data_IF_780125858674
#
_entry.id   IF_780125858674
#
_cell.length_a   1.000
_cell.length_b   1.000
_cell.length_c   1.000
_cell.angle_alpha   90.00
_cell.angle_beta   90.00
_cell.angle_gamma   90.00
#
_symmetry.space_group_name_H-M   'P 1'
#
loop_
_entity.id
_entity.type
_entity.pdbx_description
1 polymer ?
#
# COMPACT_ATOMS: atom_id res chain seq x y z
N UNK A 1 0.45 -6.47 -13.75
CA UNK A 1 0.88 -6.33 -15.51
C UNK A 1 1.94 -6.75 -15.82
N UNK A 2 2.11 -7.89 -16.89
CA UNK A 2 3.08 -8.71 -17.09
C UNK A 2 3.75 -8.07 -18.55
N UNK A 3 5.08 -8.84 -19.00
CA UNK A 3 5.77 -7.84 -20.03
C UNK A 3 4.94 -7.86 -21.18
N UNK A 4 4.47 -8.82 -21.76
CA UNK A 4 3.07 -9.06 -22.72
C UNK A 4 2.25 -7.98 -22.98
N UNK A 5 1.56 -7.57 -21.88
CA UNK A 5 0.72 -6.22 -21.72
C UNK A 5 1.51 -4.78 -21.97
N UNK A 6 3.10 -4.68 -21.59
CA UNK A 6 3.21 -3.64 -21.74
C UNK A 6 4.22 -3.56 -23.66
N UNK A 7 4.21 -4.33 -24.15
CA UNK A 7 4.74 -4.99 -25.35
C UNK A 7 3.57 -4.46 -26.08
N UNK A 8 2.61 -5.02 -25.56
CA UNK A 8 1.24 -4.67 -26.74
C UNK A 8 0.41 -3.54 -26.67
N UNK A 9 0.71 -2.68 -25.48
CA UNK A 9 0.55 -1.15 -25.21
C UNK A 9 1.45 -0.41 -26.20
N UNK A 10 3.10 -0.83 -26.26
CA UNK A 10 4.12 -0.37 -27.06
C UNK A 10 3.69 -0.37 -28.63
N UNK A 11 3.03 -1.88 -29.28
CA UNK A 11 2.80 -1.88 -30.44
C UNK A 11 1.58 -1.04 -31.03
N UNK A 12 0.63 -0.29 -30.17
CA UNK A 12 -0.67 -0.32 -30.72
C UNK A 12 -0.51 1.41 -30.39
N UNK A 13 1.22 1.96 -30.48
CA UNK A 13 0.94 3.27 -30.34
C UNK A 13 1.63 3.56 -32.13
N UNK A 14 1.14 4.08 -32.58
CA UNK A 14 1.77 4.72 -33.98
C UNK A 14 2.74 5.24 -33.94
N UNK A 15 4.20 5.46 -34.75
CA UNK A 15 5.21 6.25 -34.70
C UNK A 15 6.43 5.67 -33.77
N UNK A 16 7.41 5.43 -33.43
CA UNK A 16 8.58 5.74 -32.67
C UNK A 16 9.18 7.11 -32.50
N UNK A 17 9.07 7.93 -31.23
CA UNK A 17 10.38 8.67 -30.51
C UNK A 17 8.96 9.81 -30.17
N UNK A 18 7.84 9.66 -30.79
CA UNK A 18 6.91 11.16 -30.69
C UNK A 18 7.28 11.67 -29.13
N UNK A 19 7.47 12.87 -28.87
CA UNK A 19 7.72 13.34 -27.68
C UNK A 19 6.55 13.48 -26.69
N UNK A 20 5.28 13.21 -27.07
CA UNK A 20 4.23 12.83 -26.21
C UNK A 20 3.30 11.30 -26.61
N UNK A 21 4.72 10.09 -26.54
CA UNK A 21 4.26 9.12 -27.05
C UNK A 21 3.58 8.14 -25.73
N UNK A 22 4.20 7.64 -24.88
CA UNK A 22 3.88 6.79 -23.40
C UNK A 22 3.83 7.60 -22.29
N UNK A 23 3.24 7.70 -21.10
CA UNK A 23 3.24 7.74 -20.14
C UNK A 23 2.63 6.88 -19.09
N UNK A 24 3.41 6.53 -18.29
CA UNK A 24 3.78 5.22 -17.18
C UNK A 24 3.80 5.92 -16.05
N UNK A 25 3.32 5.53 -15.29
CA UNK A 25 3.41 6.02 -13.10
C UNK A 25 3.31 4.42 -12.79
N UNK A 26 4.18 4.25 -11.90
CA UNK A 26 4.85 3.08 -11.51
C UNK A 26 5.08 3.11 -10.13
N UNK A 27 5.14 1.97 -9.09
CA UNK A 27 5.81 2.19 -7.48
C UNK A 27 6.61 1.08 -7.47
N UNK A 28 8.07 0.87 -7.46
CA UNK A 28 8.65 0.12 -7.50
C UNK A 28 9.01 -0.85 -6.15
N UNK A 29 8.32 -0.17 -5.22
CA UNK A 29 8.59 -0.44 -3.84
C UNK A 29 7.31 -1.13 -3.74
N UNK A 30 6.01 -0.96 -4.55
CA UNK A 30 4.85 -1.97 -4.22
C UNK A 30 5.19 -3.22 -4.47
N UNK A 31 5.86 -4.22 -4.03
CA UNK A 31 6.69 -5.57 -4.50
C UNK A 31 5.74 -6.69 -3.50
N UNK A 32 3.90 -6.58 -4.00
CA UNK A 32 2.85 -7.00 -3.98
C UNK A 32 2.62 -7.71 -5.47
N UNK A 33 3.33 -7.63 -6.28
CA UNK A 33 2.70 -8.46 -7.47
C UNK A 33 4.33 -9.01 -7.66
N UNK A 34 4.46 -10.22 -8.29
CA UNK A 34 5.40 -11.04 -8.61
C UNK A 34 6.07 -10.66 -10.03
N UNK A 35 5.88 -9.99 -10.74
CA UNK A 35 6.28 -9.63 -12.31
C UNK A 35 6.88 -8.76 -12.05
N UNK A 36 8.24 -8.35 -12.20
CA UNK A 36 9.62 -7.60 -12.88
C UNK A 36 9.36 -7.45 -14.17
N UNK A 37 9.10 -5.95 -14.15
CA UNK A 37 9.14 -5.83 -16.30
C UNK A 37 9.97 -5.20 -15.82
N UNK A 38 10.99 -4.82 -16.63
CA UNK A 38 12.16 -3.84 -17.36
C UNK A 38 11.00 -3.14 -18.46
N UNK A 39 11.26 -2.27 -18.23
CA UNK A 39 10.60 -1.36 -19.44
C UNK A 39 11.29 -1.33 -20.88
N UNK A 40 12.01 -1.42 -20.43
CA UNK A 40 13.36 -1.52 -22.05
C UNK A 40 13.29 -2.40 -22.46
N UNK A 41 12.93 -3.63 -22.50
CA UNK A 41 12.79 -4.82 -23.03
C UNK A 41 11.14 -4.79 -23.53
N UNK A 42 10.25 -4.03 -23.34
CA UNK A 42 8.79 -4.15 -23.87
C UNK A 42 8.89 -2.65 -25.28
N UNK A 43 10.14 -2.14 -25.24
CA UNK A 43 10.70 -1.34 -26.44
C UNK A 43 10.11 0.04 -25.93
N UNK A 44 9.92 0.18 -24.72
CA UNK A 44 9.34 1.30 -24.03
C UNK A 44 10.70 2.08 -23.09
N UNK A 45 12.05 2.90 -23.79
CA UNK A 45 12.83 3.60 -23.42
C UNK A 45 12.36 5.33 -22.54
N UNK A 46 12.75 5.00 -21.43
CA UNK A 46 12.34 5.84 -20.11
C UNK A 46 13.41 6.70 -19.87
N UNK A 47 15.13 6.34 -20.50
CA UNK A 47 15.84 6.99 -20.00
C UNK A 47 16.38 8.17 -20.05
N UNK A 48 16.37 9.06 -19.47
CA UNK A 48 16.50 10.68 -19.46
C UNK A 48 14.83 11.03 -19.51
N UNK A 49 14.17 10.46 -19.56
CA UNK A 49 12.34 10.81 -19.08
C UNK A 49 11.66 10.51 -17.90
N UNK A 50 12.56 9.96 -17.50
CA UNK A 50 11.88 9.53 -15.70
C UNK A 50 12.38 10.50 -14.77
N UNK A 51 10.44 10.62 -14.16
CA UNK A 51 11.06 11.34 -12.72
C UNK A 51 10.20 10.91 -12.03
N UNK A 52 11.22 11.12 -10.42
CA UNK A 52 10.67 9.96 -9.48
C UNK A 52 9.67 11.23 -8.69
N UNK A 53 8.90 10.74 -8.10
CA UNK A 53 7.85 11.71 -6.99
C UNK A 53 8.37 11.05 -5.75
N UNK A 54 8.56 12.26 -5.11
CA UNK A 54 9.50 11.85 -3.87
C UNK A 54 8.95 12.21 -2.15
N UNK A 55 7.69 12.93 -2.61
CA UNK A 55 7.22 13.43 -1.73
C UNK A 55 5.78 12.43 -1.00
N UNK A 56 5.87 12.44 -0.38
CA UNK A 56 4.54 11.29 0.34
C UNK A 56 3.02 12.35 1.37
N UNK A 57 1.88 12.38 0.61
CA UNK A 57 1.24 13.36 0.95
C UNK A 57 0.60 12.46 1.77
N UNK A 58 0.26 11.27 1.59
CA UNK A 58 -1.03 10.15 2.82
C UNK A 58 -0.53 9.74 3.71
N UNK A 59 0.80 9.55 4.36
CA UNK A 59 1.04 8.59 5.30
C UNK A 59 2.13 9.56 6.06
N UNK A 60 1.99 9.47 7.41
CA UNK A 60 3.11 10.10 8.37
C UNK A 60 4.23 9.74 8.33
N UNK A 61 5.59 10.79 8.57
CA UNK A 61 7.00 10.66 8.39
C UNK A 61 7.17 9.21 9.20
N UNK A 62 6.42 9.31 10.32
CA UNK A 62 6.81 8.07 11.48
C UNK A 62 6.06 6.86 10.77
N UNK A 63 5.05 6.58 10.50
CA UNK A 63 4.78 5.46 9.93
C UNK A 63 5.83 4.68 8.90
N UNK A 64 5.84 6.15 7.73
CA UNK A 64 6.95 5.52 6.73
C UNK A 64 8.15 5.53 7.29
N UNK A 65 9.11 5.92 8.45
CA UNK A 65 10.53 5.68 8.66
C UNK A 65 10.08 4.21 9.08
N UNK A 66 8.84 4.04 9.63
CA UNK A 66 8.90 2.50 10.97
C UNK A 66 8.41 1.24 9.31
N UNK A 67 7.86 2.14 8.54
CA UNK A 67 7.87 0.64 7.11
C UNK A 67 8.97 0.60 6.61
N UNK A 68 10.19 1.63 6.67
CA UNK A 68 11.07 1.85 6.03
C UNK A 68 11.97 0.58 6.92
N UNK A 69 12.43 0.50 8.46
CA UNK A 69 13.09 0.17 9.19
C UNK A 69 12.81 -1.13 9.30
N UNK A 70 11.38 -1.74 8.72
CA UNK A 70 11.15 -3.57 8.80
C UNK A 70 11.45 -3.80 7.07
N UNK A 71 11.87 -2.87 6.16
CA UNK A 71 12.45 -3.11 4.79
C UNK A 71 14.46 -3.28 4.83
N UNK A 72 14.71 -2.41 5.89
CA UNK A 72 16.38 -1.87 6.17
C UNK A 72 16.81 -3.88 6.26
N UNK A 73 17.50 -4.54 4.61
CA UNK A 73 18.18 -5.73 4.77
C UNK A 73 17.57 -5.85 3.55
N UNK A 74 16.26 -4.88 2.86
CA UNK A 74 15.67 -5.95 1.43
C UNK A 74 16.13 -4.86 0.14
N UNK A 75 16.88 -5.95 -0.53
CA UNK A 75 17.44 -5.12 -1.83
C UNK A 75 16.21 -4.67 -2.71
N UNK A 76 16.15 -3.39 -2.96
CA UNK A 76 14.87 -2.75 -3.84
C UNK A 76 15.87 -2.36 -4.85
N UNK A 77 14.80 -2.39 -5.94
CA UNK A 77 15.38 -2.49 -7.51
C UNK A 77 14.43 -1.12 -8.22
N UNK A 78 14.76 -0.11 -9.47
CA UNK A 78 14.63 0.80 -9.53
C UNK A 78 13.75 0.87 -10.83
N UNK A 79 13.42 -0.58 -11.06
CA UNK A 79 12.53 -0.91 -12.48
C UNK A 79 13.65 -0.55 -13.52
N UNK A 80 14.66 -0.30 -13.36
CA UNK A 80 15.53 -0.55 -14.75
C UNK A 80 16.90 -1.36 -14.28
N UNK A 81 16.75 -2.21 -13.24
CA UNK A 81 18.03 -3.01 -12.80
C UNK A 81 19.26 -2.21 -12.13
N UNK A 82 19.24 -1.07 -11.52
CA UNK A 82 19.72 -0.51 -10.88
C UNK A 82 19.21 -0.63 -9.12
N UNK A 83 20.13 0.17 -8.13
CA UNK A 83 19.85 0.26 -6.37
C UNK A 83 19.35 1.48 -6.66
N UNK A 84 17.71 1.32 -5.98
CA UNK A 84 17.09 2.43 -5.82
C UNK A 84 17.66 2.99 -4.41
N UNK A 85 18.79 4.09 -4.47
CA UNK A 85 19.78 4.46 -2.74
C UNK A 85 18.62 5.43 -1.96
N UNK A 86 17.02 5.07 -2.06
CA UNK A 86 16.10 5.71 -1.20
C UNK A 86 16.16 6.81 -0.81
N UNK A 87 16.85 8.10 -1.26
CA UNK A 87 17.79 9.39 -0.98
C UNK A 87 16.10 10.51 -1.22
N UNK A 88 16.25 10.94 -0.33
CA UNK A 88 14.92 12.11 -0.52
C UNK A 88 13.46 11.69 -0.22
N UNK A 89 12.95 10.74 0.01
CA UNK A 89 11.78 10.35 0.42
C UNK A 89 11.30 11.17 1.48
N UNK A 90 10.23 11.53 1.52
CA UNK A 90 9.99 12.72 2.85
C UNK A 90 8.61 12.80 2.79
N UNK A 91 7.83 12.66 4.03
CA UNK A 91 6.38 12.53 4.01
C UNK A 91 6.43 14.08 4.31
N UNK A 92 5.16 14.92 4.62
CA UNK A 92 5.01 16.03 5.32
C UNK A 92 3.94 15.79 6.24
N UNK A 93 3.59 14.84 6.26
CA UNK A 93 2.76 14.95 7.40
C UNK A 93 3.69 14.12 8.62
N UNK A 94 2.97 14.80 9.67
CA UNK A 94 3.40 14.20 11.07
C UNK A 94 2.35 13.48 11.79
N UNK A 95 2.55 12.68 12.64
CA UNK A 95 1.84 11.89 13.78
C UNK A 95 2.18 10.94 14.69
N UNK A 96 1.67 10.25 15.09
CA UNK A 96 1.90 9.28 15.93
C UNK A 96 2.80 7.99 15.79
N UNK A 97 3.75 7.30 16.41
CA UNK A 97 4.85 6.67 16.08
C UNK A 97 3.91 5.68 15.95
N UNK A 98 3.92 4.63 15.05
CA UNK A 98 3.23 3.22 15.33
C UNK A 98 2.85 2.21 16.91
N UNK A 99 2.43 1.67 17.03
CA UNK A 99 2.06 1.13 18.43
C UNK A 99 2.57 -0.51 18.28
N UNK A 100 3.54 -1.46 18.17
CA UNK A 100 3.48 -2.77 18.75
C UNK A 100 3.22 -3.12 19.93
N UNK A 101 2.03 -3.82 19.56
CA UNK A 101 1.89 -5.21 20.96
C UNK A 101 1.39 -6.09 20.51
N UNK A 102 2.20 -6.99 21.86
CA UNK A 102 1.93 -8.55 21.93
C UNK A 102 1.39 -8.80 22.97
N UNK A 103 -0.41 -10.22 22.53
CA UNK A 103 -1.15 -10.54 23.76
C UNK A 103 -0.35 -12.01 23.58
N UNK A 104 -1.10 -12.62 24.72
CA UNK A 104 -0.60 -14.22 25.13
C UNK A 104 -1.55 -15.08 24.37
N UNK A 105 -3.17 -14.35 24.28
CA UNK A 105 -4.18 -14.82 23.34
C UNK A 105 -4.62 -13.95 22.64
N UNK A 106 -5.59 -14.55 21.35
CA UNK A 106 -6.70 -14.13 20.36
C UNK A 106 -7.71 -13.58 21.24
N UNK A 107 -7.47 -14.00 22.11
CA UNK A 107 -9.01 -13.28 23.03
C UNK A 107 -8.73 -12.28 23.70
N UNK A 108 -7.48 -11.50 24.02
CA UNK A 108 -6.80 -10.37 24.62
C UNK A 108 -6.42 -9.59 23.53
N UNK A 109 -6.16 -10.05 22.30
CA UNK A 109 -6.18 -8.97 21.00
C UNK A 109 -7.32 -8.56 20.77
N UNK A 110 -8.26 -9.15 20.45
CA UNK A 110 -9.72 -8.86 20.30
C UNK A 110 -10.31 -7.71 21.49
N UNK A 111 -10.12 -8.33 22.67
CA UNK A 111 -10.61 -7.36 23.84
C UNK A 111 -9.55 -5.76 23.55
N UNK A 112 -8.43 -6.21 23.35
CA UNK A 112 -7.52 -4.79 23.23
C UNK A 112 -8.16 -4.06 22.02
N UNK A 113 -8.46 -4.89 20.77
CA UNK A 113 -8.71 -3.81 19.39
C UNK A 113 -10.49 -2.97 20.08
N UNK A 114 -10.91 -4.17 20.29
CA UNK A 114 -12.59 -3.71 21.12
C UNK A 114 -12.79 -2.24 21.86
N UNK A 115 -11.47 -2.51 23.00
CA UNK A 115 -11.66 -1.21 23.62
C UNK A 115 -10.88 0.01 23.01
N UNK A 116 -9.87 -0.15 22.42
CA UNK A 116 -9.58 0.77 21.31
C UNK A 116 -10.44 1.49 20.12
N UNK A 117 -11.16 0.90 19.54
CA UNK A 117 -12.25 1.24 18.68
C UNK A 117 -13.23 1.81 19.36
N UNK A 118 -13.54 1.54 20.57
CA UNK A 118 -14.29 2.15 21.74
C UNK A 118 -14.23 3.79 21.78
N UNK A 119 -12.30 3.40 22.37
CA UNK A 119 -12.16 4.99 22.55
C UNK A 119 -11.70 5.62 21.45
N UNK A 120 -11.37 5.46 20.65
CA UNK A 120 -11.28 6.36 19.19
C UNK A 120 -12.67 7.04 19.18
N UNK A 121 -13.92 6.22 19.01
CA UNK A 121 -14.82 6.56 18.79
C UNK A 121 -15.55 7.70 20.24
N UNK A 122 -15.49 7.26 21.41
CA UNK A 122 -15.39 8.69 22.29
C UNK A 122 -14.53 9.39 22.15
N UNK A 123 -13.63 9.48 21.47
CA UNK A 123 -12.44 10.18 20.90
C UNK A 123 -13.12 11.28 19.94
N UNK A 124 -14.28 10.95 19.32
CA UNK A 124 -14.92 11.98 17.66
C UNK A 124 -13.92 11.15 16.75
N UNK A 125 -12.91 10.35 16.60
CA UNK A 125 -12.54 9.61 15.44
C UNK A 125 -14.02 8.89 14.46
N UNK A 126 -13.79 9.34 13.33
CA UNK A 126 -15.09 8.79 12.38
C UNK A 126 -14.16 7.21 12.14
N UNK A 127 -15.00 5.96 12.26
CA UNK A 127 -14.47 4.87 12.39
C UNK A 127 -14.76 4.42 10.69
N UNK A 128 -15.04 5.19 9.79
CA UNK A 128 -14.62 5.18 8.57
C UNK A 128 -13.29 5.27 7.73
N UNK A 129 -13.09 5.93 9.01
CA UNK A 129 -11.25 6.01 8.32
C UNK A 129 -10.20 4.84 9.40
N UNK A 130 -10.71 4.03 9.83
CA UNK A 130 -10.68 3.02 10.59
C UNK A 130 -10.77 1.56 9.92
N UNK A 131 -9.09 0.50 9.44
CA UNK A 131 -9.03 -0.28 8.80
C UNK A 131 -8.20 -1.52 9.77
N UNK A 132 -8.89 -3.07 9.49
CA UNK A 132 -8.50 -3.65 10.16
C UNK A 132 -8.09 -4.61 9.19
N UNK A 133 -6.59 -4.78 8.82
CA UNK A 133 -6.10 -5.78 7.74
C UNK A 133 -5.19 -6.80 8.47
N UNK A 134 -5.85 -8.17 7.80
CA UNK A 134 -5.14 -8.96 8.53
C UNK A 134 -4.66 -9.90 7.00
N UNK A 135 -3.84 -11.14 7.76
CA UNK A 135 -2.79 -11.92 6.02
C UNK A 135 -4.01 -12.62 5.44
N UNK A 136 -4.98 -13.41 6.43
CA UNK A 136 -5.92 -14.13 5.84
C UNK A 136 -6.81 -13.83 5.53
N UNK A 137 -8.06 -14.63 4.43
CA UNK A 137 -9.43 -14.09 4.95
C UNK A 137 -10.17 -14.92 5.81
N UNK A 138 -9.39 -15.87 6.35
CA UNK A 138 -9.81 -16.73 7.38
C UNK A 138 -9.89 -15.53 8.93
N UNK A 139 -8.76 -15.22 8.83
CA UNK A 139 -8.84 -14.53 10.17
C UNK A 139 -9.29 -13.63 10.26
N UNK A 140 -9.72 -12.96 8.95
CA UNK A 140 -10.42 -11.33 8.82
C UNK A 140 -11.98 -11.84 9.54
N UNK A 141 -12.62 -13.00 8.71
CA UNK A 141 -13.67 -13.92 9.32
C UNK A 141 -13.53 -13.98 10.82
N UNK A 142 -12.53 -14.43 11.42
CA UNK A 142 -12.75 -14.42 13.00
C UNK A 142 -12.94 -13.62 13.57
N UNK A 143 -12.38 -12.35 13.04
CA UNK A 143 -12.02 -10.88 13.75
C UNK A 143 -13.58 -10.34 13.43
N UNK A 144 -14.45 -10.59 12.38
CA UNK A 144 -15.80 -9.87 11.98
C UNK A 144 -16.51 -10.42 13.30
N UNK A 145 -16.66 -11.83 13.30
CA UNK A 145 -17.65 -12.68 14.40
C UNK A 145 -16.87 -11.91 16.04
N UNK A 146 -16.03 -12.10 16.32
CA UNK A 146 -15.47 -11.59 17.41
C UNK A 146 -15.88 -10.08 17.84
N UNK A 147 -15.53 -9.22 17.02
CA UNK A 147 -16.48 -8.04 17.25
C UNK A 147 -17.52 -7.62 16.92
N UNK A 148 -17.93 -8.49 16.22
CA UNK A 148 -19.56 -8.46 16.52
C UNK A 148 -20.46 -8.89 17.56
N UNK A 149 -19.74 -9.90 18.15
CA UNK A 149 -20.32 -10.21 19.40
C UNK A 149 -19.73 -8.93 20.64
N UNK A 150 -19.10 -8.02 20.01
CA UNK A 150 -18.51 -7.22 20.98
C UNK A 150 -19.80 -5.77 20.60
N UNK A 151 -20.43 -6.13 19.81
CA UNK A 151 -21.66 -5.02 19.29
C UNK A 151 -20.45 -4.28 18.50
N UNK A 152 -19.64 -4.54 17.51
CA UNK A 152 -19.07 -3.73 16.84
C UNK A 152 -19.33 -4.19 15.14
N UNK A 153 -20.13 -3.06 14.48
CA UNK A 153 -20.03 -3.84 13.36
C UNK A 153 -19.16 -3.25 12.57
N UNK A 154 -18.58 -4.18 11.38
CA UNK A 154 -17.54 -4.21 10.58
C UNK A 154 -18.47 -4.52 9.11
N UNK A 155 -16.96 -3.81 8.21
CA UNK A 155 -17.66 -3.79 6.71
C UNK A 155 -16.52 -4.83 6.41
N UNK A 156 -16.90 -5.27 5.37
CA UNK A 156 -15.45 -6.62 4.97
C UNK A 156 -15.39 -5.94 3.12
N UNK A 157 -13.91 -5.50 3.12
CA UNK A 157 -13.54 -4.81 2.24
C UNK A 157 -13.56 -6.17 0.87
N UNK A 158 -14.51 -5.65 -0.10
CA UNK A 158 -14.45 -6.70 -1.19
C UNK A 158 -13.86 -6.45 -2.56
N UNK A 159 -13.31 -7.08 -3.50
CA UNK A 159 -12.51 -6.53 -4.79
C UNK A 159 -13.14 -6.44 -5.81
N UNK A 160 -14.91 -7.00 -6.20
CA UNK A 160 -15.23 -6.63 -6.61
C UNK A 160 -16.25 -5.96 -6.25
N UNK A 161 -16.74 -5.02 -5.30
CA UNK A 161 -17.53 -4.17 -5.49
C UNK A 161 -16.75 -2.50 -4.98
N UNK A 162 -17.42 -1.22 -5.41
CA UNK A 162 -16.93 0.30 -4.78
C UNK A 162 -16.77 0.25 -3.53
N UNK A 163 -15.78 0.58 -3.15
CA UNK A 163 -16.07 0.80 -1.63
C UNK A 163 -17.37 1.53 -1.12
N UNK A 164 -18.11 1.00 0.30
CA UNK A 164 -18.98 2.03 0.22
C UNK A 164 -18.54 2.82 1.49
N UNK A 165 -18.09 3.74 1.92
CA UNK A 165 -18.33 5.06 2.75
C UNK A 165 -19.16 5.34 3.59
N UNK A 166 -20.36 4.85 3.36
CA UNK A 166 -21.93 5.48 4.06
C UNK A 166 -22.03 4.91 5.04
N UNK A 167 -21.61 3.37 5.26
CA UNK A 167 -21.72 2.51 6.29
C UNK A 167 -21.13 3.07 7.56
#
# INVERSE_FOLDING_TARGET
MGRQAFSLIRQMISGEGYKNDIFIVGDAHQRIYRHKVVLSHCGINIRGRSRKLRINYRTTDETRRWALCLLEGVRVDDLDGGLDDQKGYKSLLHGVMPQIRHFDSYRDEVDFISRYIRKIKTEGISLNGVCLVARTNELLKQYESALSERGLTTYSIRRSEAEDRRS
#
